data_IF_557129738923
#
_entry.id   IF_557129738923
#
_cell.length_a   1.000
_cell.length_b   1.000
_cell.length_c   1.000
_cell.angle_alpha   90.00
_cell.angle_beta   90.00
_cell.angle_gamma   90.00
#
_symmetry.space_group_name_H-M   'P 1'
#
loop_
_entity.id
_entity.type
_entity.pdbx_description
1 polymer ?
#
# COMPACT_ATOMS: atom_id res chain seq x y z
N UNK A 1 -5.44 -1.90 22.42
CA UNK A 1 -5.55 -2.15 21.00
C UNK A 1 -6.50 -0.45 20.98
N UNK A 2 -6.24 0.49 20.25
CA UNK A 2 -7.23 1.74 19.26
C UNK A 2 -7.90 1.29 18.92
N UNK A 3 -9.23 1.44 18.94
CA UNK A 3 -10.76 1.42 18.21
C UNK A 3 -10.43 2.81 17.28
N UNK A 4 -10.40 2.79 15.60
CA UNK A 4 -10.79 4.10 15.34
C UNK A 4 -11.73 3.26 14.17
N UNK A 5 -12.86 4.33 13.78
CA UNK A 5 -13.97 4.57 12.73
C UNK A 5 -14.15 5.25 11.75
N UNK A 6 -13.85 4.63 10.69
CA UNK A 6 -13.74 5.01 9.30
C UNK A 6 -15.51 5.15 9.12
N UNK A 7 -15.90 6.00 8.08
CA UNK A 7 -17.33 5.99 7.26
C UNK A 7 -16.70 5.73 5.75
N UNK A 8 -17.56 4.94 5.48
CA UNK A 8 -17.42 4.51 3.55
C UNK A 8 -18.63 4.40 3.09
N UNK A 9 -19.02 5.58 1.92
CA UNK A 9 -20.40 5.23 1.56
C UNK A 9 -20.41 4.51 1.22
N UNK A 10 -21.50 3.26 0.55
CA UNK A 10 -21.89 2.24 0.42
C UNK A 10 -23.29 2.13 -0.50
N UNK A 11 -23.45 1.88 -1.86
CA UNK A 11 -24.85 1.78 -2.23
C UNK A 11 -25.99 1.19 -0.78
N UNK A 12 -27.04 1.55 -1.30
CA UNK A 12 -28.42 2.16 -0.49
C UNK A 12 -28.59 0.41 -0.13
N UNK A 13 -28.85 -0.72 -1.00
CA UNK A 13 -28.86 -2.07 -1.08
C UNK A 13 -27.44 -2.44 0.17
N UNK A 14 -26.56 -2.50 -0.53
CA UNK A 14 -25.13 -2.87 0.51
C UNK A 14 -25.42 -2.30 2.25
N UNK A 15 -25.83 -0.90 2.13
CA UNK A 15 -26.08 -0.46 3.47
C UNK A 15 -27.20 -1.15 4.14
N UNK A 16 -28.09 -1.75 3.72
CA UNK A 16 -29.34 -2.19 4.33
C UNK A 16 -28.73 -3.60 4.87
N UNK A 17 -28.50 -4.56 3.85
CA UNK A 17 -27.77 -5.30 4.03
C UNK A 17 -26.69 -6.04 5.21
N UNK A 18 -25.46 -5.04 5.56
CA UNK A 18 -24.63 -5.10 6.26
C UNK A 18 -25.30 -4.16 7.64
N UNK A 19 -26.36 -3.52 7.68
CA UNK A 19 -26.89 -3.19 8.93
C UNK A 19 -28.10 -4.20 9.37
N UNK A 20 -28.87 -4.85 8.12
CA UNK A 20 -29.42 -5.73 9.00
C UNK A 20 -28.84 -7.48 9.82
N UNK A 21 -27.68 -7.46 9.26
CA UNK A 21 -26.54 -8.44 9.64
C UNK A 21 -26.32 -9.20 11.40
N UNK A 22 -26.29 -10.30 11.47
CA UNK A 22 -26.00 -10.14 12.77
C UNK A 22 -24.93 -9.55 13.75
N UNK A 23 -24.68 -9.46 14.37
CA UNK A 23 -23.18 -8.84 15.26
C UNK A 23 -21.92 -10.15 14.90
N UNK A 24 -22.83 -10.88 14.63
CA UNK A 24 -21.25 -11.81 14.81
C UNK A 24 -21.17 -12.06 12.97
N UNK A 25 -21.90 -11.65 12.00
CA UNK A 25 -22.02 -11.62 10.82
C UNK A 25 -21.06 -9.86 10.43
N UNK A 26 -21.33 -9.16 11.03
CA UNK A 26 -20.93 -7.57 11.06
C UNK A 26 -19.04 -7.60 11.29
N UNK A 27 -18.74 -8.26 12.53
CA UNK A 27 -17.60 -8.46 13.20
C UNK A 27 -16.89 -9.56 11.96
N UNK A 28 -16.98 -10.69 11.27
CA UNK A 28 -16.47 -10.91 10.05
C UNK A 28 -16.53 -10.61 8.61
N UNK A 29 -17.21 -9.08 8.70
CA UNK A 29 -17.15 -8.70 7.34
C UNK A 29 -16.31 -7.03 8.05
N UNK A 30 -16.51 -7.02 8.90
CA UNK A 30 -15.14 -5.88 9.25
C UNK A 30 -13.73 -6.38 9.41
N UNK A 31 -13.76 -7.61 9.64
CA UNK A 31 -12.36 -8.93 9.89
C UNK A 31 -11.58 -8.63 7.94
N UNK A 32 -13.04 -8.86 7.33
CA UNK A 32 -12.06 -9.27 6.04
C UNK A 32 -11.70 -7.69 4.75
N UNK A 33 -12.45 -7.04 4.97
CA UNK A 33 -12.60 -5.69 5.03
C UNK A 33 -11.27 -4.68 5.50
N UNK A 34 -10.55 -5.17 6.91
CA UNK A 34 -9.40 -4.83 7.57
C UNK A 34 -8.18 -5.70 6.81
N UNK A 35 -8.69 -6.82 6.63
CA UNK A 35 -7.27 -7.84 5.66
C UNK A 35 -7.38 -6.93 4.35
N UNK A 36 -8.70 -7.12 3.64
CA UNK A 36 -8.14 -6.22 2.01
C UNK A 36 -7.56 -4.88 2.28
N UNK A 37 -7.99 -4.02 3.62
CA UNK A 37 -7.29 -2.63 3.21
C UNK A 37 -5.65 -2.85 3.44
N UNK A 38 -5.01 -3.69 4.26
CA UNK A 38 -3.67 -3.66 4.57
C UNK A 38 -3.43 -4.45 3.46
N UNK A 39 -3.89 -5.40 2.39
CA UNK A 39 -3.27 -6.02 1.82
C UNK A 39 -3.28 -4.66 0.31
N UNK A 40 -4.15 -3.78 0.58
CA UNK A 40 -4.14 -2.61 -0.39
C UNK A 40 -3.00 -1.93 -0.21
N UNK A 41 -2.69 -1.57 0.49
CA UNK A 41 -1.69 -0.96 1.21
C UNK A 41 -0.07 -1.45 1.53
N UNK A 42 -0.33 -3.18 1.26
CA UNK A 42 1.09 -3.89 1.10
C UNK A 42 1.24 -4.15 -0.38
N UNK A 43 0.25 -3.73 -0.88
CA UNK A 43 0.75 -3.95 -2.46
C UNK A 43 2.37 -3.39 -2.77
N UNK A 44 3.24 -4.29 -3.00
CA UNK A 44 4.48 -3.93 -2.77
C UNK A 44 4.67 -2.82 -3.88
N UNK A 45 5.43 -1.53 -3.26
CA UNK A 45 6.01 -0.67 -4.32
C UNK A 45 6.38 -0.77 -5.50
N UNK A 46 5.92 -0.30 -6.80
CA UNK A 46 6.29 -1.31 -8.17
C UNK A 46 7.99 -1.15 -8.32
N UNK A 47 8.70 -2.16 -8.52
CA UNK A 47 10.44 -1.80 -8.28
C UNK A 47 10.70 -0.59 -8.81
N UNK A 48 9.89 0.07 -10.12
CA UNK A 48 10.53 1.25 -10.40
C UNK A 48 10.39 2.36 -9.95
N UNK A 49 9.79 2.28 -8.52
CA UNK A 49 9.61 3.49 -7.80
C UNK A 49 10.07 3.46 -6.98
N UNK A 50 11.06 2.01 -6.80
CA UNK A 50 11.94 1.51 -5.57
C UNK A 50 13.37 1.66 -6.39
N UNK A 51 13.27 1.78 -7.66
CA UNK A 51 14.54 1.82 -8.62
C UNK A 51 14.99 3.88 -8.91
N UNK A 52 13.78 4.11 -8.96
CA UNK A 52 14.16 5.75 -9.31
C UNK A 52 14.05 6.18 -8.14
N UNK A 53 13.49 6.06 -6.66
CA UNK A 53 13.95 6.93 -5.40
C UNK A 53 15.60 6.39 -5.20
N UNK A 54 16.04 5.40 -5.03
CA UNK A 54 16.94 5.08 -5.62
C UNK A 54 18.54 5.62 -6.60
N UNK A 55 17.93 6.12 -8.11
CA UNK A 55 18.67 6.65 -8.77
C UNK A 55 18.62 7.90 -8.15
N UNK A 56 17.72 8.71 -8.05
CA UNK A 56 17.57 10.03 -7.19
C UNK A 56 18.72 10.05 -5.93
N UNK A 57 18.86 9.27 -5.05
CA UNK A 57 19.68 9.04 -3.82
C UNK A 57 20.81 9.46 -4.23
N UNK A 58 21.58 8.52 -5.52
CA UNK A 58 22.57 7.80 -5.76
C UNK A 58 23.54 9.16 -6.36
N UNK A 59 22.71 10.04 -7.42
CA UNK A 59 22.62 11.21 -7.94
C UNK A 59 22.95 12.52 -7.14
N UNK A 60 22.10 12.75 -5.73
CA UNK A 60 22.31 13.76 -5.23
C UNK A 60 23.45 13.25 -4.05
N UNK A 61 24.06 12.42 -3.99
CA UNK A 61 25.11 11.83 -3.60
C UNK A 61 26.73 11.79 -4.10
N UNK A 62 26.33 12.50 -5.06
CA UNK A 62 27.75 12.52 -6.65
C UNK A 62 27.97 11.27 -6.77
N UNK A 63 26.85 10.37 -7.21
CA UNK A 63 27.11 9.09 -8.25
C UNK A 63 26.98 9.73 -9.71
N UNK A 64 27.82 10.54 -10.29
CA UNK A 64 27.24 10.82 -11.54
C UNK A 64 27.20 9.53 -12.55
N UNK A 65 26.57 9.68 -13.76
CA UNK A 65 26.45 9.07 -15.19
C UNK A 65 27.34 8.29 -15.26
N UNK A 66 29.09 9.16 -15.38
CA UNK A 66 30.06 8.68 -15.40
C UNK A 66 30.75 7.92 -14.25
N UNK A 67 30.65 8.27 -13.37
CA UNK A 67 30.97 7.37 -12.54
C UNK A 67 30.49 5.69 -11.80
N UNK A 68 29.16 5.92 -12.32
CA UNK A 68 28.35 4.87 -12.80
C UNK A 68 28.94 3.85 -13.87
N UNK A 69 29.24 4.38 -14.61
CA UNK A 69 29.98 3.82 -16.27
C UNK A 69 31.08 3.82 -15.71
N UNK A 70 32.20 3.58 -15.16
CA UNK A 70 33.65 3.41 -14.41
C UNK A 70 33.83 2.41 -13.47
N UNK A 71 32.11 2.38 -12.67
CA UNK A 71 32.17 1.49 -11.57
C UNK A 71 31.44 0.09 -12.88
N UNK A 72 31.10 0.40 -13.84
CA UNK A 72 30.18 -0.80 -14.43
C UNK A 72 31.26 -1.45 -15.21
N UNK A 73 32.30 -0.84 -15.92
CA UNK A 73 33.19 -1.19 -16.57
C UNK A 73 34.70 -1.39 -15.85
N UNK A 74 34.24 -1.47 -14.35
CA UNK A 74 35.80 -1.45 -13.82
C UNK A 74 36.05 -3.15 -13.87
N UNK A 75 35.41 -4.44 -14.46
CA UNK A 75 36.51 -5.42 -14.85
C UNK A 75 37.24 -5.72 -15.55
#
# INVERSE_FOLDING_TARGET
MTIANITIPLDTQTARLYTGASSEDKKKLRLLLSLWLREFAASPRPLKVVMDEISEKAQARGLTPEILESLLNAN
#
